data_IF_460858315463
#
_entry.id   IF_460858315463
#
_cell.length_a   1.000
_cell.length_b   1.000
_cell.length_c   1.000
_cell.angle_alpha   90.00
_cell.angle_beta   90.00
_cell.angle_gamma   90.00
#
_symmetry.space_group_name_H-M   'P 1'
#
loop_
_entity.id
_entity.type
_entity.pdbx_description
1 polymer ?
#
# COMPACT_ATOMS: atom_id res chain seq x y z
N UNK A 1 9.06 3.90 -25.74
CA UNK A 1 8.77 5.08 -25.00
C UNK A 1 10.26 6.16 -24.90
N UNK A 2 10.03 7.24 -25.55
CA UNK A 2 11.52 8.15 -25.71
C UNK A 2 12.01 8.59 -24.45
N UNK A 3 13.04 9.25 -24.60
CA UNK A 3 13.88 10.23 -23.33
C UNK A 3 12.73 11.29 -22.63
N UNK A 4 12.73 10.74 -21.02
CA UNK A 4 11.69 11.92 -20.02
C UNK A 4 12.81 12.43 -19.05
N UNK A 5 12.51 13.59 -19.06
CA UNK A 5 13.33 14.54 -18.36
C UNK A 5 13.01 14.02 -16.20
N UNK A 6 12.11 13.33 -16.38
CA UNK A 6 12.33 13.17 -14.67
C UNK A 6 10.65 12.11 -14.53
N UNK A 7 10.73 11.89 -13.37
CA UNK A 7 9.90 11.24 -12.96
C UNK A 7 8.43 11.97 -12.89
N UNK A 8 7.12 11.40 -13.18
CA UNK A 8 6.36 11.92 -13.05
C UNK A 8 5.25 11.34 -11.41
N UNK A 9 4.85 12.33 -11.13
CA UNK A 9 4.37 12.60 -9.30
C UNK A 9 3.12 12.85 -9.50
N UNK A 10 2.71 11.83 -8.73
CA UNK A 10 1.08 12.29 -8.40
C UNK A 10 0.57 12.03 -6.81
N UNK A 11 -0.02 12.86 -5.98
CA UNK A 11 -0.13 12.92 -4.41
C UNK A 11 -2.10 12.81 -4.92
N UNK A 12 -2.73 11.92 -4.10
CA UNK A 12 -4.03 11.97 -4.12
C UNK A 12 -4.70 12.69 -2.40
N UNK A 13 -5.31 13.57 -2.95
CA UNK A 13 -5.93 14.55 -1.25
C UNK A 13 -7.39 13.64 -0.97
N UNK A 14 -7.85 13.58 -2.36
CA UNK A 14 -9.50 13.55 -2.17
C UNK A 14 -9.73 12.16 -3.05
N UNK A 15 -10.59 11.63 -2.51
CA UNK A 15 -11.73 10.49 -3.62
C UNK A 15 -12.08 10.87 -4.85
N UNK A 16 -12.22 12.16 -5.01
CA UNK A 16 -12.54 12.67 -6.29
C UNK A 16 -11.58 13.08 -7.09
N UNK A 17 -10.31 12.76 -6.49
CA UNK A 17 -8.45 13.23 -7.58
C UNK A 17 -9.14 12.22 -8.58
N UNK A 18 -9.55 10.86 -7.85
CA UNK A 18 -8.93 10.23 -9.47
C UNK A 18 -9.51 9.96 -10.43
N UNK A 19 -10.55 10.86 -10.74
CA UNK A 19 -11.45 11.21 -11.83
C UNK A 19 -12.32 9.72 -11.96
N UNK A 20 -12.77 9.37 -13.29
CA UNK A 20 -13.19 8.44 -14.29
C UNK A 20 -11.81 7.28 -14.69
N UNK A 21 -11.30 6.24 -14.18
CA UNK A 21 -10.90 5.33 -15.22
C UNK A 21 -10.32 4.41 -14.04
N UNK A 22 -9.31 3.37 -14.30
CA UNK A 22 -9.02 2.20 -14.43
C UNK A 22 -7.93 2.12 -13.14
N UNK A 23 -7.83 1.28 -12.51
CA UNK A 23 -6.58 1.28 -11.45
C UNK A 23 -4.77 1.49 -12.64
N UNK A 24 -5.13 0.43 -13.19
CA UNK A 24 -4.42 0.54 -14.32
C UNK A 24 -3.77 1.86 -15.24
N UNK A 25 -4.81 2.21 -15.41
CA UNK A 25 -5.32 3.76 -16.34
C UNK A 25 -4.17 4.96 -15.09
N UNK A 26 -4.50 4.22 -14.18
CA UNK A 26 -3.26 5.39 -12.77
C UNK A 26 -2.13 5.28 -13.01
N UNK A 27 -1.91 3.71 -12.46
CA UNK A 27 -0.13 3.62 -12.55
C UNK A 27 0.11 3.06 -14.09
N UNK A 28 -0.05 3.28 -14.83
CA UNK A 28 0.66 3.46 -16.38
C UNK A 28 0.93 5.02 -16.38
N UNK A 29 -0.07 6.24 -16.17
CA UNK A 29 0.05 7.67 -15.46
C UNK A 29 1.69 8.32 -15.16
N UNK A 30 1.56 7.33 -13.93
CA UNK A 30 2.44 8.00 -12.61
C UNK A 30 3.55 7.14 -12.59
N UNK A 31 4.86 7.75 -12.43
CA UNK A 31 6.06 6.76 -11.67
C UNK A 31 6.12 6.67 -10.46
N UNK A 32 5.23 7.95 -9.48
CA UNK A 32 4.95 7.36 -7.84
C UNK A 32 3.98 8.02 -7.53
N UNK A 33 3.43 7.10 -7.22
CA UNK A 33 2.24 7.57 -6.23
C UNK A 33 2.17 7.47 -4.76
N UNK A 34 1.54 8.79 -4.21
CA UNK A 34 1.69 9.44 -2.80
C UNK A 34 -0.15 8.74 -2.19
N UNK A 35 -0.40 8.71 -1.67
CA UNK A 35 -1.95 8.26 -0.79
C UNK A 35 -2.07 8.30 0.71
N UNK A 36 -2.77 8.90 1.05
CA UNK A 36 -3.25 8.59 2.54
C UNK A 36 -4.15 6.92 2.18
N UNK A 37 -3.95 6.20 3.48
CA UNK A 37 -3.71 4.91 3.35
C UNK A 37 -5.58 4.24 3.19
N UNK A 38 -6.32 4.83 3.67
CA UNK A 38 -8.09 5.01 3.52
C UNK A 38 -8.23 5.14 2.00
N UNK A 39 -7.65 6.06 1.71
CA UNK A 39 -7.96 6.40 0.52
C UNK A 39 -7.54 5.53 -0.96
N UNK A 40 -6.35 4.74 -0.66
CA UNK A 40 -5.89 3.95 -1.55
C UNK A 40 -6.59 2.64 -1.03
N UNK A 41 -7.51 2.51 -0.02
CA UNK A 41 -7.71 1.33 0.49
C UNK A 41 -9.11 1.08 -0.85
N UNK A 42 -9.72 2.66 -0.32
CA UNK A 42 -11.53 2.81 -1.19
C UNK A 42 -10.92 2.92 -2.74
N UNK A 43 -10.03 3.71 -3.63
CA UNK A 43 -9.59 3.26 -4.67
C UNK A 43 -9.47 1.91 -5.11
N UNK A 44 -9.04 1.15 -4.22
CA UNK A 44 -8.85 -0.16 -4.92
C UNK A 44 -10.15 -1.30 -4.85
N UNK A 45 -10.86 -0.72 -3.58
CA UNK A 45 -11.93 -1.29 -3.88
C UNK A 45 -12.99 -0.65 -5.05
N UNK A 46 -13.17 0.41 -5.20
CA UNK A 46 -14.14 1.14 -6.62
C UNK A 46 -13.53 0.95 -7.17
N UNK A 47 -12.33 0.71 -7.85
CA UNK A 47 -11.50 0.11 -9.17
C UNK A 47 -11.79 -1.26 -9.38
N UNK A 48 -12.36 -2.16 -7.97
CA UNK A 48 -12.48 -3.62 -7.92
C UNK A 48 -11.09 -4.65 -8.53
N UNK A 49 -10.12 -3.97 -7.99
CA UNK A 49 -8.61 -4.54 -7.84
C UNK A 49 -8.69 -6.07 -7.39
N UNK A 50 -8.48 -6.58 -8.14
CA UNK A 50 -8.60 -8.35 -7.40
C UNK A 50 -7.43 -8.49 -6.12
N UNK A 51 -7.68 -9.31 -5.25
CA UNK A 51 -6.50 -9.24 -4.41
C UNK A 51 -5.84 -10.01 -4.54
N UNK A 52 -4.03 -9.16 -4.26
CA UNK A 52 -3.11 -9.98 -4.13
C UNK A 52 -2.41 -9.39 -5.72
N UNK A 53 -3.32 -8.59 -6.49
CA UNK A 53 -3.09 -8.30 -7.95
C UNK A 53 -2.35 -6.77 -8.00
N UNK A 54 -1.82 -6.14 -7.46
CA UNK A 54 -1.37 -5.04 -7.30
C UNK A 54 0.15 -5.01 -8.23
N UNK A 55 0.44 -5.71 -9.34
CA UNK A 55 1.16 -6.11 -10.06
C UNK A 55 2.25 -5.23 -10.74
N UNK A 56 1.82 -3.69 -10.98
CA UNK A 56 2.41 -2.90 -11.42
C UNK A 56 3.30 -1.80 -10.73
N UNK A 57 3.01 -2.35 -9.71
CA UNK A 57 4.13 -1.41 -8.03
C UNK A 57 5.02 -2.70 -7.90
N UNK A 58 6.31 -1.93 -8.66
CA UNK A 58 7.26 -2.58 -8.10
C UNK A 58 8.29 -2.16 -7.05
N UNK A 59 7.76 -1.22 -5.68
CA UNK A 59 7.77 -0.37 -4.21
C UNK A 59 6.64 -0.32 -3.46
N UNK A 60 6.28 -0.47 -2.30
CA UNK A 60 5.08 -0.21 -1.49
C UNK A 60 6.24 0.50 -0.40
N UNK A 61 5.96 1.41 -0.20
CA UNK A 61 6.75 2.51 0.85
C UNK A 61 5.88 2.99 1.87
N UNK A 62 5.98 2.46 3.18
CA UNK A 62 4.68 2.76 4.04
C UNK A 62 5.34 3.73 5.66
N UNK A 63 4.88 4.93 5.20
CA UNK A 63 5.22 5.90 6.75
C UNK A 63 4.96 5.60 7.70
N UNK A 64 5.24 6.20 9.06
CA UNK A 64 4.83 5.59 10.29
C UNK A 64 4.58 4.12 10.42
N UNK A 65 5.04 3.12 9.73
CA UNK A 65 4.93 1.81 9.46
C UNK A 65 3.98 0.72 11.10
N UNK A 66 4.61 1.47 12.05
CA UNK A 66 4.30 1.17 13.34
C UNK A 66 2.67 0.74 13.41
N UNK A 67 1.76 2.04 12.72
CA UNK A 67 0.50 1.49 12.32
C UNK A 67 -0.01 0.29 11.94
N UNK A 68 0.48 -0.25 11.23
CA UNK A 68 0.58 -1.41 10.43
C UNK A 68 -0.42 -2.97 11.06
N UNK A 69 -1.36 -2.06 12.47
CA UNK A 69 -1.60 -3.39 12.82
C UNK A 69 -3.49 -3.53 13.27
N UNK A 70 -4.01 -4.67 13.90
CA UNK A 70 -5.54 -4.65 13.61
C UNK A 70 -6.24 -4.51 12.31
N UNK A 71 -6.87 -3.23 11.88
CA UNK A 71 -7.97 -3.20 11.38
C UNK A 71 -7.41 -2.00 10.48
N UNK A 72 -6.21 -1.30 10.95
CA UNK A 72 -6.04 -0.21 10.12
C UNK A 72 -5.16 -0.60 8.41
N UNK A 73 -5.57 0.79 7.49
CA UNK A 73 -6.06 0.92 6.45
C UNK A 73 -4.86 0.05 5.53
N UNK A 74 -3.53 0.20 5.95
CA UNK A 74 -2.20 -0.34 5.90
C UNK A 74 -2.33 -1.44 5.79
N UNK A 75 -3.12 -2.43 6.88
CA UNK A 75 -2.79 -3.76 6.85
C UNK A 75 -3.72 -3.91 5.89
N UNK A 76 -4.90 -3.42 5.70
CA UNK A 76 -5.94 -3.94 4.45
C UNK A 76 -5.12 -3.88 3.25
N UNK A 77 -4.70 -2.88 2.88
CA UNK A 77 -4.09 -2.58 1.39
C UNK A 77 -2.66 -3.60 1.42
N UNK A 78 -1.55 -3.68 2.27
CA UNK A 78 -0.43 -4.72 2.17
C UNK A 78 -1.31 -6.62 2.56
N UNK A 79 -2.16 -6.53 2.96
CA UNK A 79 -2.57 -8.08 2.70
C UNK A 79 -3.42 -8.09 2.16
N UNK A 80 -4.30 -7.22 1.65
CA UNK A 80 -5.32 -7.66 0.84
C UNK A 80 -5.31 -7.30 -0.78
N UNK A 81 -4.08 -6.51 -1.06
CA UNK A 81 -3.68 -6.11 -2.58
C UNK A 81 -2.26 -6.04 -2.86
N UNK A 82 -1.75 -5.90 -2.32
CA UNK A 82 0.18 -6.12 -2.41
C UNK A 82 0.57 -7.55 -2.54
N UNK A 83 0.71 -8.27 -3.82
CA UNK A 83 1.16 -9.06 -3.80
C UNK A 83 2.83 -9.68 -2.82
N UNK A 84 2.76 -10.70 -2.53
CA UNK A 84 4.10 -10.96 -1.74
C UNK A 84 5.52 -10.80 -2.11
N UNK A 85 5.62 -10.92 -3.59
CA UNK A 85 6.52 -10.59 -4.42
C UNK A 85 7.23 -9.45 -4.27
N UNK A 86 6.15 -8.31 -4.22
CA UNK A 86 6.53 -6.76 -3.96
C UNK A 86 7.47 -6.34 -2.51
N UNK A 87 8.49 -5.50 -3.55
CA UNK A 87 9.34 -5.12 -2.36
C UNK A 87 8.42 -4.28 -1.47
N UNK A 88 8.18 -3.68 -0.14
CA UNK A 88 7.87 -3.28 0.67
C UNK A 88 9.08 -2.66 1.84
N UNK A 89 8.89 -1.36 1.97
CA UNK A 89 10.10 -0.72 3.06
C UNK A 89 8.90 0.06 3.75
N UNK A 90 9.12 0.01 5.23
CA UNK A 90 8.32 0.32 6.49
C UNK A 90 9.50 1.52 6.82
N UNK A 91 8.47 2.71 6.83
CA UNK A 91 9.54 3.74 7.80
C UNK A 91 8.60 3.86 9.17
N UNK A 92 9.53 4.05 10.09
CA UNK A 92 8.82 4.13 11.74
C UNK A 92 10.24 5.14 12.51
N UNK A 93 9.56 6.02 13.24
CA UNK A 93 10.96 6.33 14.63
C UNK A 93 11.09 5.28 15.51
N UNK A 94 9.78 4.27 15.58
CA UNK A 94 9.74 3.15 16.65
C UNK A 94 9.03 2.34 16.36
N UNK A 95 9.27 0.58 16.22
CA UNK A 95 8.65 -0.39 15.75
C UNK A 95 7.34 -0.74 17.33
N UNK A 96 7.40 -0.35 18.00
CA UNK A 96 6.42 -0.07 19.27
C UNK A 96 6.90 -1.01 20.32
N UNK A 97 6.84 -0.95 21.34
CA UNK A 97 7.44 -1.76 22.77
C UNK A 97 6.31 -2.46 22.98
N UNK A 98 6.13 -3.52 21.94
CA UNK A 98 5.36 -4.55 23.15
C UNK A 98 6.24 -5.79 23.41
N UNK A 99 6.99 -5.76 24.19
CA UNK A 99 7.79 -6.76 24.25
C UNK A 99 6.62 -7.94 24.85
N UNK A 100 5.97 -9.35 23.73
CA UNK A 100 5.93 -10.44 24.38
C UNK A 100 6.89 -10.88 24.59
N UNK A 101 7.08 -10.65 25.92
CA UNK A 101 8.07 -11.84 26.54
C UNK A 101 7.90 -13.22 25.84
N UNK A 102 8.56 -13.70 24.90
CA UNK A 102 8.34 -15.31 24.56
C UNK A 102 7.41 -16.07 25.31
N UNK A 103 6.28 -15.88 25.26
CA UNK A 103 5.45 -17.41 25.26
C UNK A 103 4.75 -17.69 23.83
N UNK A 104 5.67 -18.87 23.62
CA UNK A 104 5.12 -19.39 22.64
C UNK A 104 4.25 -20.45 23.35
N UNK A 105 3.07 -20.02 22.74
CA UNK A 105 1.87 -20.71 22.86
C UNK A 105 2.09 -21.83 22.07
N UNK A 106 2.75 -23.18 22.47
CA UNK A 106 2.54 -24.56 21.78
C UNK A 106 1.08 -24.61 21.95
N UNK A 107 0.63 -24.65 21.11
CA UNK A 107 -0.69 -25.35 20.03
C UNK A 107 -0.72 -26.73 20.68
N UNK A 108 -1.14 -27.42 21.59
CA UNK A 108 -1.77 -28.62 21.79
C UNK A 108 -3.07 -29.02 21.42
N UNK A 109 -3.18 -30.12 20.84
CA UNK A 109 -4.63 -30.66 20.09
C UNK A 109 -4.94 -29.52 18.80
#
# INVERSE_FOLDING_TARGET
>A
RGPREGPRVMGFGSFNDVGEGSWEDIVDRWDLLIFIPDYLLNVLKKCKVAPGTLPLIDLVIVDETHHTVKKHPFRQVLNGYVPRTTQCLGLTASVGGSITDGKSEERIS
#
